data_IF_414887520452
#
_entry.id   IF_414887520452
#
_cell.length_a   1.000
_cell.length_b   1.000
_cell.length_c   1.000
_cell.angle_alpha   90.00
_cell.angle_beta   90.00
_cell.angle_gamma   90.00
#
_symmetry.space_group_name_H-M   'P 1'
#
loop_
_entity.id
_entity.type
_entity.pdbx_description
1 polymer ?
#
# COMPACT_ATOMS: atom_id res chain seq x y z
N UNK A 1 8.37 -7.08 -7.79
CA UNK A 1 9.01 -5.84 -8.94
C UNK A 1 7.81 -4.95 -9.33
N UNK A 2 6.40 -4.56 -9.17
CA UNK A 2 5.47 -3.83 -9.58
C UNK A 2 6.02 -2.68 -8.35
N UNK A 3 5.69 -3.10 -6.99
CA UNK A 3 5.93 -2.46 -6.08
C UNK A 3 7.07 -1.53 -6.02
N UNK A 4 8.30 -1.66 -6.27
CA UNK A 4 10.05 -1.19 -6.56
C UNK A 4 9.96 -0.13 -7.52
N UNK A 5 9.15 -0.70 -8.97
CA UNK A 5 9.34 0.20 -9.95
C UNK A 5 9.02 1.74 -9.63
N UNK A 6 7.07 1.17 -9.13
CA UNK A 6 6.26 2.63 -8.80
C UNK A 6 6.94 3.31 -7.72
N UNK A 7 7.65 2.82 -7.03
CA UNK A 7 8.39 4.09 -5.73
C UNK A 7 9.70 4.41 -6.53
N UNK A 8 10.42 3.74 -7.23
CA UNK A 8 11.47 4.12 -7.52
C UNK A 8 10.88 5.52 -8.99
N UNK A 9 9.84 5.54 -9.60
CA UNK A 9 9.57 6.01 -10.77
C UNK A 9 8.80 7.70 -9.93
N UNK A 10 8.65 7.43 -8.73
CA UNK A 10 7.96 8.65 -7.79
C UNK A 10 9.02 8.94 -7.12
N UNK A 11 10.21 8.27 -6.66
CA UNK A 11 11.28 9.35 -6.24
C UNK A 11 12.20 9.96 -7.41
N UNK A 12 12.27 8.99 -8.82
CA UNK A 12 13.05 9.67 -9.60
C UNK A 12 11.71 11.44 -9.77
N UNK A 13 10.59 11.53 -9.85
CA UNK A 13 10.15 12.55 -9.84
C UNK A 13 10.10 13.62 -8.89
N UNK A 14 10.61 12.94 -7.53
CA UNK A 14 10.81 14.25 -6.70
C UNK A 14 12.42 14.47 -7.11
N UNK A 15 13.15 13.65 -7.03
CA UNK A 15 14.71 14.41 -7.72
C UNK A 15 14.42 15.24 -8.83
N UNK A 16 13.58 15.28 -9.78
CA UNK A 16 13.48 16.31 -10.94
C UNK A 16 13.19 16.96 -10.43
N UNK A 17 11.94 17.21 -9.66
CA UNK A 17 11.08 18.16 -9.44
C UNK A 17 11.89 19.42 -8.23
N UNK A 18 12.83 18.92 -7.39
CA UNK A 18 13.73 19.35 -6.91
C UNK A 18 14.75 19.85 -7.34
N UNK A 19 15.36 19.58 -8.10
CA UNK A 19 16.32 19.37 -8.96
C UNK A 19 15.90 21.27 -9.91
N UNK A 20 14.94 20.97 -10.21
CA UNK A 20 14.30 22.30 -11.31
C UNK A 20 13.74 22.90 -11.11
N UNK A 21 12.96 23.31 -10.01
CA UNK A 21 11.88 23.73 -9.30
C UNK A 21 11.78 24.15 -8.09
N UNK A 22 13.07 23.71 -7.15
CA UNK A 22 13.41 23.94 -5.52
C UNK A 22 13.53 25.26 -5.48
N UNK A 23 13.75 25.67 -4.54
CA UNK A 23 13.94 26.84 -3.98
C UNK A 23 14.57 28.22 -4.29
N UNK A 24 15.82 27.39 -5.31
CA UNK A 24 17.14 28.14 -5.65
C UNK A 24 16.55 28.59 -7.28
N UNK A 25 15.13 28.23 -7.70
CA UNK A 25 14.42 27.92 -9.03
C UNK A 25 13.88 29.53 -9.35
N UNK A 26 13.72 30.38 -8.38
CA UNK A 26 13.20 31.81 -8.24
C UNK A 26 11.93 31.89 -8.97
N UNK A 27 11.43 32.72 -10.09
CA UNK A 27 9.99 32.74 -10.01
C UNK A 27 9.65 31.20 -10.73
N UNK A 28 9.94 30.42 -11.11
CA UNK A 28 9.12 29.16 -11.32
C UNK A 28 9.68 28.45 -10.18
N UNK A 29 9.83 28.60 -8.82
CA UNK A 29 9.67 27.86 -7.55
C UNK A 29 8.51 27.78 -7.08
N UNK A 30 7.92 26.54 -7.03
CA UNK A 30 6.65 25.81 -6.79
C UNK A 30 6.07 26.37 -8.45
N UNK A 31 6.16 25.97 -9.43
CA UNK A 31 5.44 25.52 -10.38
C UNK A 31 4.74 24.04 -10.68
N UNK A 32 4.05 24.02 -10.54
CA UNK A 32 3.25 23.03 -11.22
C UNK A 32 2.56 22.10 -9.17
N UNK A 33 3.09 22.84 -8.56
CA UNK A 33 2.73 22.53 -7.07
C UNK A 33 1.26 22.00 -7.08
N UNK A 34 0.37 22.30 -7.27
CA UNK A 34 -1.15 22.21 -7.34
C UNK A 34 -1.45 21.30 -8.48
N UNK A 35 -0.44 21.16 -9.54
CA UNK A 35 -0.98 19.67 -10.24
C UNK A 35 -0.38 18.69 -10.05
N UNK A 36 0.93 18.72 -8.82
CA UNK A 36 1.60 17.76 -8.68
C UNK A 36 0.29 16.89 -7.04
N UNK A 37 -0.55 18.03 -6.42
CA UNK A 37 -1.19 17.45 -5.44
C UNK A 37 -1.94 17.23 -5.57
N UNK A 38 -3.29 18.11 -6.91
CA UNK A 38 -4.53 17.54 -7.46
C UNK A 38 -4.21 16.08 -8.08
N UNK A 39 -3.04 15.90 -8.71
CA UNK A 39 -2.84 14.52 -9.42
C UNK A 39 -2.64 13.37 -8.24
N UNK A 40 -1.50 13.79 -7.26
CA UNK A 40 -1.74 12.33 -6.00
C UNK A 40 -2.57 12.67 -5.21
N UNK A 41 -3.43 13.20 -5.39
CA UNK A 41 -5.36 13.11 -4.59
C UNK A 41 -6.02 12.40 -5.07
N UNK A 42 -5.83 12.55 -6.87
CA UNK A 42 -7.04 11.75 -7.38
C UNK A 42 -6.13 10.51 -7.88
N UNK A 43 -5.06 10.39 -7.72
CA UNK A 43 -4.25 9.05 -7.55
C UNK A 43 -4.76 8.28 -6.47
N UNK A 44 -5.25 8.66 -5.31
CA UNK A 44 -5.14 8.27 -4.37
C UNK A 44 -6.21 7.85 -4.24
N UNK A 45 -7.00 9.03 -4.56
CA UNK A 45 -8.93 9.11 -4.34
C UNK A 45 -8.78 6.89 -5.45
N UNK A 46 -8.37 7.29 -7.04
CA UNK A 46 -8.38 6.05 -7.64
C UNK A 46 -8.01 5.28 -6.61
N UNK A 47 -7.33 4.64 -6.40
CA UNK A 47 -6.48 4.06 -5.55
C UNK A 47 -7.58 3.44 -4.62
N UNK A 48 -7.96 4.09 -3.56
CA UNK A 48 -9.04 3.93 -2.88
C UNK A 48 -10.38 3.06 -3.16
N UNK A 49 -10.62 3.79 -4.56
CA UNK A 49 -12.30 3.23 -4.66
C UNK A 49 -11.65 1.85 -5.30
N UNK A 50 -10.79 1.33 -5.97
CA UNK A 50 -10.26 0.44 -6.58
C UNK A 50 -9.99 -0.82 -5.50
N UNK A 51 -9.21 -0.50 -4.13
CA UNK A 51 -8.89 -1.13 -2.91
C UNK A 51 -10.36 -1.79 -2.53
N UNK A 52 -10.66 -0.91 -2.69
CA UNK A 52 -12.27 -0.97 -1.95
C UNK A 52 -13.58 -2.38 -2.73
N UNK A 53 -13.36 -2.37 -3.82
CA UNK A 53 -14.25 -2.55 -5.35
C UNK A 53 -13.53 -4.05 -5.59
N UNK A 54 -12.24 -4.71 -5.14
CA UNK A 54 -11.19 -5.42 -5.19
C UNK A 54 -11.49 -6.63 -3.76
N UNK A 55 -11.59 -8.00 -4.50
CA UNK A 55 -11.59 -9.26 -3.73
C UNK A 55 -10.26 -10.10 -3.60
N UNK A 56 -9.52 -9.87 -4.88
CA UNK A 56 -8.30 -10.52 -5.10
C UNK A 56 -7.64 -9.83 -4.06
N UNK A 57 -6.83 -10.88 -3.61
CA UNK A 57 -5.73 -10.00 -2.26
C UNK A 57 -4.68 -9.72 -3.24
N UNK A 58 -4.37 -9.83 -4.73
CA UNK A 58 -3.22 -9.30 -5.66
C UNK A 58 -3.63 -8.10 -5.85
N UNK A 59 -4.84 -7.84 -6.28
CA UNK A 59 -5.45 -6.33 -6.55
C UNK A 59 -5.57 -5.57 -5.79
N UNK A 60 -5.49 -6.14 -4.86
CA UNK A 60 -5.66 -5.40 -3.31
C UNK A 60 -4.23 -4.64 -2.81
N UNK A 61 -3.11 -5.34 -3.11
CA UNK A 61 -1.93 -5.09 -2.69
C UNK A 61 -1.54 -3.93 -4.17
N UNK A 62 -2.18 -4.26 -5.45
CA UNK A 62 -2.04 -3.22 -6.51
C UNK A 62 -2.43 -2.08 -6.26
N UNK A 63 -3.64 -1.91 -5.57
CA UNK A 63 -4.66 -0.56 -5.40
C UNK A 63 -3.74 0.14 -4.51
N UNK A 64 -3.32 -0.66 -3.27
CA UNK A 64 -2.48 -0.17 -2.17
C UNK A 64 -1.11 0.75 -2.78
N UNK A 65 -0.52 -0.07 -3.65
CA UNK A 65 0.36 0.55 -3.88
C UNK A 65 0.53 2.10 -4.66
N UNK A 66 -0.79 1.87 -5.34
CA UNK A 66 -1.02 3.15 -6.25
C UNK A 66 -1.47 4.23 -5.47
N UNK A 67 -2.38 3.83 -3.87
CA UNK A 67 -3.02 4.54 -2.70
C UNK A 67 -1.02 5.63 -2.21
N UNK A 68 -0.40 4.50 -1.91
CA UNK A 68 1.08 4.96 -1.22
C UNK A 68 2.19 6.00 -2.29
N UNK A 69 1.34 5.69 -3.65
CA UNK A 69 2.35 5.81 -4.51
C UNK A 69 1.47 8.21 -4.74
N UNK A 70 0.47 7.96 -4.99
CA UNK A 70 -0.72 9.49 -4.80
C UNK A 70 -0.51 10.03 -3.65
N UNK A 71 -0.17 9.15 -2.27
CA UNK A 71 0.11 10.05 -0.95
C UNK A 71 1.64 10.61 -1.32
N UNK A 72 2.27 10.01 -1.73
CA UNK A 72 4.12 10.71 -1.74
C UNK A 72 3.61 11.92 -3.01
N UNK A 73 3.15 11.58 -4.09
CA UNK A 73 2.79 12.85 -5.21
C UNK A 73 1.87 14.22 -4.75
N UNK A 74 0.92 13.76 -3.99
CA UNK A 74 0.58 15.13 -2.92
C UNK A 74 1.58 15.22 -2.41
N UNK A 75 2.23 14.81 -1.71
CA UNK A 75 3.30 15.78 -0.34
C UNK A 75 4.22 16.36 -0.82
N UNK A 76 5.11 15.18 -1.93
CA UNK A 76 6.47 16.52 -3.21
C UNK A 76 5.50 17.40 -3.12
N UNK A 77 3.89 17.84 -3.93
CA UNK A 77 3.75 19.13 -3.95
C UNK A 77 3.52 19.95 -3.20
N UNK A 78 3.93 19.95 -1.57
CA UNK A 78 4.39 20.65 -0.57
C UNK A 78 5.86 20.88 -0.21
N UNK A 79 5.89 22.13 -0.37
CA UNK A 79 7.40 22.99 -0.52
C UNK A 79 7.78 22.73 0.53
N UNK A 80 9.15 21.81 1.63
CA UNK A 80 9.41 22.08 3.23
C UNK A 80 10.70 20.96 2.89
N UNK A 81 11.56 21.10 3.77
CA UNK A 81 13.12 20.18 4.02
C UNK A 81 12.03 19.41 5.02
N UNK A 82 11.54 19.85 5.92
CA UNK A 82 10.90 18.76 6.94
C UNK A 82 10.14 17.91 6.04
N UNK A 83 9.03 18.17 5.73
CA UNK A 83 7.93 17.36 4.66
C UNK A 83 8.51 16.55 3.62
N UNK A 84 9.78 16.82 2.91
CA UNK A 84 10.78 16.06 2.55
C UNK A 84 11.33 14.98 3.01
N UNK A 85 11.54 15.14 4.39
CA UNK A 85 12.33 14.06 4.78
C UNK A 85 11.28 12.83 5.86
N UNK A 86 10.04 13.70 6.00
CA UNK A 86 9.11 13.04 6.31
C UNK A 86 8.03 11.69 5.26
N UNK A 87 8.15 12.58 3.59
CA UNK A 87 8.33 11.91 2.76
C UNK A 87 9.56 10.82 2.23
N UNK A 88 10.48 10.81 2.22
CA UNK A 88 11.41 9.85 2.32
C UNK A 88 11.34 8.54 3.25
N UNK A 89 10.93 8.87 4.93
CA UNK A 89 10.74 7.98 5.45
C UNK A 89 9.41 7.51 5.75
N UNK A 90 7.98 8.25 4.99
CA UNK A 90 7.10 6.85 4.25
C UNK A 90 7.30 5.95 2.99
N UNK A 91 8.38 7.05 2.14
CA UNK A 91 8.35 5.84 0.90
C UNK A 91 9.39 4.65 1.57
N UNK A 92 10.51 4.89 2.24
CA UNK A 92 10.79 3.44 2.89
C UNK A 92 10.16 2.76 3.73
N UNK A 93 8.97 3.07 4.48
CA UNK A 93 7.87 2.47 5.53
C UNK A 93 7.10 1.61 4.43
N UNK A 94 6.50 2.19 3.94
CA UNK A 94 5.21 1.58 2.28
C UNK A 94 5.87 0.73 1.72
N UNK A 95 7.16 1.03 0.88
CA UNK A 95 7.53 0.27 0.62
C UNK A 95 7.78 -1.29 0.84
N UNK A 96 8.91 -0.88 2.12
CA UNK A 96 8.61 -2.18 3.18
C UNK A 96 7.53 -3.16 3.40
N UNK A 97 6.56 -2.40 3.76
CA UNK A 97 5.13 -3.11 4.36
C UNK A 97 4.44 -3.32 2.92
N UNK A 98 4.51 -2.94 1.70
CA UNK A 98 3.63 -3.45 0.58
C UNK A 98 4.65 -4.36 0.23
N UNK A 99 5.74 -4.68 0.10
CA UNK A 99 6.77 -5.51 -0.55
C UNK A 99 6.79 -6.97 0.28
N UNK A 100 6.57 -7.05 1.70
CA UNK A 100 6.56 -7.91 2.28
C UNK A 100 5.07 -8.80 2.51
N UNK A 101 3.85 -7.51 2.41
CA UNK A 101 2.15 -8.08 1.89
C UNK A 101 2.29 -9.05 0.65
N UNK A 102 2.90 -8.51 -0.44
CA UNK A 102 2.99 -9.04 -1.78
C UNK A 102 3.87 -10.86 -1.30
N UNK A 103 4.73 -10.57 -0.74
CA UNK A 103 5.56 -11.98 -0.29
C UNK A 103 4.72 -12.77 0.33
N UNK A 104 3.73 -12.45 1.15
CA UNK A 104 2.68 -13.01 1.98
C UNK A 104 1.45 -13.92 1.17
N UNK A 105 1.32 -12.79 -0.03
CA UNK A 105 0.03 -12.85 -1.00
C UNK A 105 0.50 -14.12 -1.52
N UNK A 106 1.63 -14.37 -2.02
CA UNK A 106 2.17 -15.14 -3.08
C UNK A 106 2.63 -16.61 -2.24
N UNK A 107 3.16 -16.39 -1.15
CA UNK A 107 2.81 -17.79 0.05
C UNK A 107 1.73 -18.34 0.07
N UNK A 108 0.77 -17.37 0.48
CA UNK A 108 -0.43 -18.30 0.60
C UNK A 108 -1.06 -18.31 -0.49
N UNK A 109 -0.96 -17.99 -1.58
CA UNK A 109 -1.21 -18.96 -2.91
C UNK A 109 -0.80 -20.25 -3.33
N UNK A 110 0.48 -19.81 -3.04
CA UNK A 110 1.49 -21.32 -2.94
C UNK A 110 0.67 -22.15 -2.31
N UNK A 111 0.39 -21.97 -0.98
CA UNK A 111 -0.15 -23.08 0.01
C UNK A 111 -1.60 -23.52 -0.46
N UNK A 112 -2.14 -22.85 -1.23
CA UNK A 112 -3.58 -23.18 -1.59
C UNK A 112 -3.35 -24.62 -3.04
N UNK A 113 -4.13 -25.16 -2.47
CA UNK A 113 -4.31 -26.55 -3.24
C UNK A 113 -4.43 -26.41 -5.05
N UNK A 114 -4.08 -26.82 -5.80
CA UNK A 114 -4.13 -26.58 -7.48
C UNK A 114 -5.61 -27.11 -7.87
N UNK A 115 -6.38 -26.11 -7.98
CA UNK A 115 -7.45 -26.80 -8.78
C UNK A 115 -8.84 -26.40 -7.13
N UNK A 116 -8.49 -26.21 -5.72
CA UNK A 116 -9.36 -26.08 -4.77
C UNK A 116 -11.03 -24.54 -5.26
N UNK A 117 -10.29 -24.12 -6.14
CA UNK A 117 -10.97 -22.34 -6.65
C UNK A 117 -11.99 -23.28 -7.57
N UNK A 118 -11.42 -24.45 -8.76
CA UNK A 118 -12.13 -24.71 -9.59
C UNK A 118 -13.47 -26.05 -8.57
N UNK A 119 -12.89 -26.75 -7.60
CA UNK A 119 -13.84 -27.73 -6.89
C UNK A 119 -14.61 -26.63 -6.22
N UNK A 120 -14.21 -25.53 -5.73
CA UNK A 120 -15.75 -24.62 -4.91
C UNK A 120 -16.72 -24.40 -5.97
N UNK A 121 -16.29 -23.76 -6.93
CA UNK A 121 -17.64 -23.46 -8.30
C UNK A 121 -17.99 -24.43 -8.78
N UNK A 122 -17.34 -25.75 -8.85
CA UNK A 122 -18.00 -27.03 -8.88
C UNK A 122 -19.38 -27.62 -7.96
N UNK A 123 -18.70 -27.49 -6.82
CA UNK A 123 -19.17 -27.83 -5.98
C UNK A 123 -20.89 -26.92 -5.53
N UNK A 124 -20.53 -25.52 -5.95
CA UNK A 124 -21.99 -24.48 -6.11
C UNK A 124 -22.74 -24.54 -7.07
N UNK A 125 -21.57 -25.04 -8.07
CA UNK A 125 -22.58 -24.80 -9.61
C UNK A 125 -23.53 -26.17 -9.22
N UNK A 126 -23.19 -27.45 -8.83
CA UNK A 126 -23.97 -28.53 -8.67
C UNK A 126 -24.58 -28.78 -7.21
N UNK A 127 -24.59 -27.87 -6.78
CA UNK A 127 -26.16 -27.75 -5.14
C UNK A 127 -25.25 -28.67 -4.10
N UNK A 128 -23.85 -29.06 -4.11
CA UNK A 128 -23.74 -30.26 -3.46
C UNK A 128 -23.22 -29.26 -2.08
N UNK A 129 -24.20 -29.03 -1.35
CA UNK A 129 -23.88 -28.37 0.09
C UNK A 129 -23.47 -29.44 1.06
N UNK A 130 -22.38 -28.95 1.08
CA UNK A 130 -21.74 -30.13 2.43
C UNK A 130 -22.51 -29.78 3.69
N UNK A 131 -23.04 -30.94 3.87
CA UNK A 131 -23.32 -30.95 5.53
C UNK A 131 -22.58 -30.85 6.40
N UNK A 132 -23.20 -29.68 6.78
CA UNK A 132 -21.85 -29.06 8.42
C UNK A 132 -21.47 -30.39 9.12
N UNK A 133 -20.31 -31.20 8.53
CA UNK A 133 -20.15 -32.32 9.60
C UNK A 133 -19.72 -31.11 10.91
N UNK A 134 -20.72 -31.34 11.86
CA UNK A 134 -20.01 -30.68 13.23
C UNK A 134 -18.60 -30.37 12.97
N UNK A 135 -18.05 -29.27 13.64
CA UNK A 135 -16.60 -28.95 13.59
C UNK A 135 -16.11 -28.97 14.86
N UNK A 136 -15.66 -30.20 14.56
CA UNK A 136 -14.62 -30.90 14.70
C UNK A 136 -13.33 -29.85 14.35
N UNK A 137 -12.43 -29.51 15.60
CA UNK A 137 -11.58 -28.59 16.09
C UNK A 137 -10.83 -28.44 15.23
N UNK A 138 -10.16 -28.43 13.67
CA UNK A 138 -9.00 -28.80 12.64
C UNK A 138 -7.70 -28.09 13.49
N UNK A 139 -6.40 -28.75 14.23
CA UNK A 139 -5.31 -28.35 14.76
C UNK A 139 -4.72 -27.32 13.40
N UNK A 140 -5.30 -26.13 13.65
CA UNK A 140 -4.41 -25.10 12.94
C UNK A 140 -2.63 -25.19 12.68
N UNK A 141 -2.12 -26.28 11.59
CA UNK A 141 -0.67 -26.11 11.27
C UNK A 141 0.28 -24.92 12.12
N UNK A 142 1.07 -25.10 12.94
CA UNK A 142 1.84 -23.59 13.19
C UNK A 142 2.74 -22.94 12.62
N UNK A 143 2.53 -23.38 10.95
CA UNK A 143 2.80 -22.74 9.94
C UNK A 143 2.10 -21.74 9.42
N UNK A 144 0.88 -22.08 9.35
CA UNK A 144 -0.57 -21.80 8.99
C UNK A 144 -0.88 -20.44 9.73
N UNK A 145 -1.12 -20.84 10.97
CA UNK A 145 -0.89 -19.88 12.32
C UNK A 145 0.27 -18.78 12.41
N UNK A 146 1.51 -19.00 11.63
CA UNK A 146 2.53 -17.73 11.19
C UNK A 146 2.14 -17.32 10.63
N UNK A 147 1.87 -17.35 9.39
CA UNK A 147 1.27 -17.10 7.95
C UNK A 147 0.33 -16.05 8.67
N UNK A 148 -0.48 -16.68 8.93
CA UNK A 148 -1.92 -15.43 8.90
C UNK A 148 -1.43 -14.49 10.07
N UNK A 149 -0.68 -14.90 11.23
CA UNK A 149 -0.11 -13.84 12.29
C UNK A 149 0.71 -12.48 11.64
N UNK A 150 1.59 -12.89 10.57
CA UNK A 150 2.41 -12.29 9.58
C UNK A 150 1.38 -11.34 8.54
N UNK A 151 0.46 -11.41 7.80
CA UNK A 151 -0.62 -11.16 7.26
C UNK A 151 -0.93 -10.33 8.32
N UNK A 152 -1.75 -10.50 9.65
CA UNK A 152 -2.38 -9.61 10.61
C UNK A 152 -1.19 -8.42 10.62
N UNK A 153 -0.44 -8.66 10.78
CA UNK A 153 1.20 -7.36 10.93
C UNK A 153 1.10 -6.74 10.53
N UNK A 154 1.07 -7.81 8.74
CA UNK A 154 1.37 -6.10 7.55
C UNK A 154 0.51 -5.87 7.26
N UNK A 155 -0.64 -6.39 7.64
CA UNK A 155 -2.30 -5.42 7.15
C UNK A 155 -2.11 -4.18 8.40
N UNK A 156 -1.73 -4.38 9.30
CA UNK A 156 -1.70 -3.46 10.66
C UNK A 156 -0.63 -2.29 10.21
N UNK A 157 0.46 -2.44 10.01
CA UNK A 157 1.19 -1.68 9.50
C UNK A 157 0.79 -0.87 8.33
N UNK A 158 0.33 -1.14 7.09
CA UNK A 158 -0.21 -0.49 6.06
C UNK A 158 -1.81 0.17 6.35
N UNK A 159 -2.41 0.11 6.95
CA UNK A 159 -3.59 0.75 7.95
C UNK A 159 -3.16 1.88 8.39
N UNK A 160 -1.84 1.38 9.20
CA UNK A 160 -1.12 3.18 9.83
C UNK A 160 -1.80 2.72 10.91
N UNK A 161 -2.09 2.01 12.03
CA UNK A 161 -2.36 1.67 13.30
C UNK A 161 -0.89 1.82 14.28
N UNK A 162 -1.24 2.78 15.08
CA UNK A 162 -0.05 2.59 16.42
C UNK A 162 -0.21 1.65 17.04
N UNK A 163 0.82 1.07 17.74
CA UNK A 163 2.50 1.48 17.69
C UNK A 163 3.19 1.46 16.57
N UNK A 164 2.64 1.09 15.29
CA UNK A 164 3.69 0.60 14.62
C UNK A 164 3.97 1.72 13.04
N UNK A 165 5.44 1.10 12.81
CA UNK A 165 6.21 1.85 11.62
C UNK A 165 5.44 2.68 10.26
N UNK A 166 4.28 2.44 9.98
CA UNK A 166 3.16 2.74 9.08
C UNK A 166 2.22 3.76 10.12
N UNK A 167 2.05 4.05 11.21
CA UNK A 167 1.48 5.49 11.68
C UNK A 167 2.11 6.23 12.06
N UNK A 168 3.66 5.71 12.59
CA UNK A 168 4.84 6.85 12.46
C UNK A 168 5.03 7.77 11.48
N UNK A 169 4.75 6.96 10.11
CA UNK A 169 5.27 7.36 8.99
C UNK A 169 4.24 8.63 8.17
N UNK A 170 3.27 8.13 8.78
CA UNK A 170 1.50 8.77 8.07
C UNK A 170 1.71 10.03 9.13
N UNK A 171 1.92 9.65 10.13
CA UNK A 171 1.82 10.82 11.60
C UNK A 171 2.85 12.05 11.16
N UNK A 172 4.27 11.44 10.86
CA UNK A 172 5.14 12.24 10.63
C UNK A 172 5.09 13.21 9.49
N UNK A 173 4.39 12.87 8.79
CA UNK A 173 3.77 13.07 6.76
C UNK A 173 2.64 14.14 7.39
N UNK A 174 1.72 14.36 7.93
CA UNK A 174 0.92 14.87 8.28
C UNK A 174 1.07 16.16 9.19
N UNK A 175 1.91 15.89 10.00
CA UNK A 175 2.55 17.01 10.88
C UNK A 175 3.48 17.64 10.21
N UNK A 176 4.09 17.57 9.55
CA UNK A 176 5.18 18.34 8.37
C UNK A 176 4.04 18.95 7.30
N UNK A 177 3.19 18.56 6.71
CA UNK A 177 1.97 19.37 6.37
C UNK A 177 1.44 20.31 6.69
N UNK A 178 0.83 20.02 8.09
CA UNK A 178 0.71 21.20 8.97
C UNK A 178 1.19 21.79 9.56
N UNK A 179 2.67 21.58 9.71
CA UNK A 179 3.17 22.88 10.07
C UNK A 179 3.97 23.36 8.97
N UNK A 180 3.95 23.46 7.59
CA UNK A 180 4.43 24.15 6.50
C UNK A 180 3.06 24.70 5.77
N UNK A 181 1.95 24.84 6.54
CA UNK A 181 0.77 25.90 5.76
C UNK A 181 0.95 27.15 6.87
#
# INVERSE_FOLDING_TARGET
MLVLMTKVGVYAVLRVWLAVFGDEAGALSNFGFAALTLGGMATLLFGAIGMLASQDGGRMAGFGAIISSGTLLAVIGHSGSTVLASGLYYLLASTLAMAAFMLLIELAERIRPPGAALLALTMEAFGIEDKPEDPVGVGIPGTLAFLGLSFAACALVISGMPPLAGFVAKFSLFHAMLAST
#
